data_IF_951275885327
#
_entry.id   IF_951275885327
#
_cell.length_a   1.000
_cell.length_b   1.000
_cell.length_c   1.000
_cell.angle_alpha   90.00
_cell.angle_beta   90.00
_cell.angle_gamma   90.00
#
_symmetry.space_group_name_H-M   'P 1'
#
loop_
_entity.id
_entity.type
_entity.pdbx_description
1 polymer ?
#
# COMPACT_ATOMS: atom_id res chain seq x y z
N UNK A 1 -23.76 -15.53 -33.78
CA UNK A 1 -23.59 -14.26 -33.47
C UNK A 1 -22.70 -14.16 -32.14
N UNK A 2 -21.38 -13.53 -32.05
CA UNK A 2 -20.17 -14.08 -30.94
C UNK A 2 -20.59 -13.47 -29.66
N UNK A 3 -20.43 -14.05 -28.80
CA UNK A 3 -20.59 -13.18 -27.83
C UNK A 3 -20.14 -11.87 -27.62
N UNK A 4 -20.50 -10.72 -27.41
CA UNK A 4 -19.72 -9.47 -27.20
C UNK A 4 -18.86 -9.37 -26.38
N UNK A 5 -17.86 -9.18 -26.99
CA UNK A 5 -16.31 -9.38 -25.74
C UNK A 5 -16.73 -7.93 -25.28
N UNK A 6 -17.29 -8.14 -24.08
CA UNK A 6 -16.96 -6.97 -23.06
C UNK A 6 -15.50 -6.66 -22.49
N UNK A 7 -15.53 -5.45 -22.93
CA UNK A 7 -13.87 -4.58 -22.47
C UNK A 7 -13.77 -4.60 -20.94
N UNK A 8 -11.91 -4.94 -20.93
CA UNK A 8 -11.87 -4.67 -19.52
C UNK A 8 -12.26 -3.94 -19.06
N UNK A 9 -12.70 -2.78 -19.19
CA UNK A 9 -12.82 -1.69 -18.90
C UNK A 9 -14.63 -0.99 -18.76
N UNK A 10 -15.14 -2.00 -19.18
CA UNK A 10 -16.92 -2.21 -19.15
C UNK A 10 -17.09 -3.37 -18.19
N UNK A 11 -16.40 -3.62 -17.34
CA UNK A 11 -16.45 -4.98 -16.44
C UNK A 11 -17.17 -3.76 -15.38
N UNK A 12 -17.39 -2.86 -15.16
CA UNK A 12 -17.89 -2.24 -13.92
C UNK A 12 -19.16 -2.18 -13.64
N UNK A 13 -19.44 -2.36 -12.24
CA UNK A 13 -20.83 -2.54 -11.92
C UNK A 13 -21.35 -3.39 -10.73
N UNK A 14 -22.02 -3.59 -9.61
CA UNK A 14 -22.61 -4.56 -9.21
C UNK A 14 -22.73 -6.43 -9.62
N UNK A 15 -22.95 -6.34 -10.97
CA UNK A 15 -22.57 -7.78 -11.37
C UNK A 15 -20.76 -8.19 -11.68
N UNK A 16 -20.29 -7.15 -11.82
CA UNK A 16 -18.80 -7.29 -11.63
C UNK A 16 -18.34 -6.59 -10.73
N UNK A 17 -18.57 -6.95 -9.42
CA UNK A 17 -18.45 -6.99 -8.07
C UNK A 17 -17.27 -7.99 -7.70
N UNK A 18 -16.13 -8.16 -7.36
CA UNK A 18 -15.26 -9.30 -6.88
C UNK A 18 -15.66 -9.55 -5.49
N UNK A 19 -16.11 -10.57 -5.50
CA UNK A 19 -15.93 -11.06 -3.85
C UNK A 19 -14.57 -11.91 -3.45
N UNK A 20 -14.03 -11.10 -2.67
CA UNK A 20 -12.70 -12.14 -2.39
C UNK A 20 -12.98 -12.39 -1.00
N UNK A 21 -12.25 -13.62 -0.80
CA UNK A 21 -11.81 -14.03 0.20
C UNK A 21 -10.95 -14.03 1.37
N UNK A 22 -9.53 -13.37 0.83
CA UNK A 22 -8.50 -12.52 1.66
C UNK A 22 -8.22 -11.46 0.43
N UNK A 23 -8.61 -10.63 0.44
CA UNK A 23 -7.89 -9.16 -0.26
C UNK A 23 -6.67 -8.90 0.16
N UNK A 24 -5.84 -9.23 -0.92
CA UNK A 24 -4.28 -8.71 -0.97
C UNK A 24 -3.95 -7.98 -1.52
N UNK A 25 -2.37 -7.60 -1.76
CA UNK A 25 -1.32 -7.18 -2.71
C UNK A 25 0.06 -7.54 -2.76
N UNK A 26 0.37 -7.94 -3.76
CA UNK A 26 1.97 -8.20 -3.94
C UNK A 26 3.17 -7.38 -4.55
N UNK A 27 3.65 -6.84 -3.97
CA UNK A 27 4.72 -5.88 -4.08
C UNK A 27 5.93 -6.24 -4.71
N UNK A 28 6.33 -6.64 -6.49
CA UNK A 28 7.49 -6.96 -6.78
C UNK A 28 8.84 -6.12 -7.20
N UNK A 29 9.39 -6.20 -6.02
CA UNK A 29 10.32 -5.37 -5.68
C UNK A 29 11.40 -5.83 -7.50
N UNK A 30 11.58 -6.68 -7.85
CA UNK A 30 12.58 -7.32 -9.06
C UNK A 30 11.75 -6.25 -10.31
N UNK A 31 10.53 -5.90 -10.16
CA UNK A 31 10.00 -5.10 -11.44
C UNK A 31 9.68 -3.17 -10.80
N UNK A 32 10.24 -3.02 -9.37
CA UNK A 32 9.82 -1.77 -9.09
C UNK A 32 10.83 -0.73 -9.59
N UNK A 33 10.89 0.09 -10.45
CA UNK A 33 11.85 1.15 -10.39
C UNK A 33 11.54 2.52 -10.19
N UNK A 34 10.43 2.49 -9.20
CA UNK A 34 10.77 3.79 -7.74
C UNK A 34 10.48 5.18 -9.18
N UNK A 35 9.58 5.06 -9.60
CA UNK A 35 9.30 5.87 -11.05
C UNK A 35 7.61 6.60 -10.06
N UNK A 36 7.53 6.36 -8.66
CA UNK A 36 6.42 7.17 -7.70
C UNK A 36 4.84 7.36 -8.50
N UNK A 37 4.38 6.53 -9.83
CA UNK A 37 3.17 6.66 -10.06
C UNK A 37 2.29 6.10 -9.24
N UNK A 38 2.46 5.10 -8.54
CA UNK A 38 1.66 4.50 -7.21
C UNK A 38 1.47 5.43 -6.36
N UNK A 39 2.70 6.44 -5.93
CA UNK A 39 2.06 6.95 -5.07
C UNK A 39 1.67 8.57 -5.62
N UNK A 40 1.70 9.00 -6.65
CA UNK A 40 1.29 10.32 -7.15
C UNK A 40 -0.43 9.48 -7.34
N UNK A 41 -0.81 8.64 -7.94
CA UNK A 41 -2.21 7.76 -8.36
C UNK A 41 -2.74 7.90 -6.86
N UNK A 42 -2.02 7.56 -5.97
CA UNK A 42 -3.00 6.65 -5.04
C UNK A 42 -3.41 8.37 -4.26
N UNK A 43 -2.83 9.66 -4.54
CA UNK A 43 -2.44 10.86 -3.70
C UNK A 43 -3.99 11.12 -4.08
N UNK A 44 -3.94 11.50 -5.76
CA UNK A 44 -4.91 11.79 -6.65
C UNK A 44 -6.34 11.39 -6.24
N UNK A 45 -6.13 9.56 -5.95
CA UNK A 45 -7.84 9.06 -6.21
C UNK A 45 -8.62 9.44 -4.65
N UNK A 46 -7.53 9.45 -4.02
CA UNK A 46 -8.04 9.44 -2.90
C UNK A 46 -8.26 10.76 -2.05
N UNK A 47 -7.61 11.93 -2.90
CA UNK A 47 -7.82 13.40 -2.32
C UNK A 47 -6.55 13.45 -0.68
N UNK A 48 -5.20 12.39 -1.00
CA UNK A 48 -4.31 12.82 0.41
C UNK A 48 -3.61 14.36 0.27
N UNK A 49 -3.97 14.77 1.74
CA UNK A 49 -3.62 16.00 1.59
C UNK A 49 -2.06 16.28 1.26
N UNK A 50 -1.74 17.09 1.00
CA UNK A 50 0.43 17.67 0.98
C UNK A 50 0.76 17.53 2.00
N UNK A 51 1.99 16.70 1.67
CA UNK A 51 3.13 16.30 3.17
C UNK A 51 2.74 14.48 3.24
N UNK A 52 1.41 14.25 3.47
CA UNK A 52 0.52 12.78 3.48
C UNK A 52 0.75 12.29 2.32
N UNK A 53 0.52 10.53 2.69
CA UNK A 53 0.88 9.59 1.77
C UNK A 53 0.55 8.46 2.18
N UNK A 54 -0.54 7.49 1.55
CA UNK A 54 -1.02 6.63 2.18
C UNK A 54 -0.62 5.73 1.39
N UNK A 55 0.53 6.14 0.33
CA UNK A 55 1.71 5.00 -0.65
C UNK A 55 3.18 5.82 -0.54
N UNK A 56 3.96 4.84 0.05
CA UNK A 56 4.93 6.09 0.18
C UNK A 56 6.02 4.55 -0.93
N UNK A 57 6.71 5.65 -1.94
CA UNK A 57 8.05 4.64 -1.88
C UNK A 57 9.55 5.14 -2.01
N UNK A 58 9.83 4.83 -1.30
CA UNK A 58 11.52 4.80 0.02
C UNK A 58 12.63 4.00 -1.38
N UNK A 59 13.25 5.07 -1.74
CA UNK A 59 14.78 4.72 -1.76
C UNK A 59 15.52 4.23 -0.91
N UNK A 60 16.15 3.07 -1.06
CA UNK A 60 16.78 2.60 -0.10
C UNK A 60 18.38 2.42 -0.68
N UNK A 61 19.28 2.57 -0.07
CA UNK A 61 20.28 2.06 -0.30
C UNK A 61 21.05 1.45 0.69
N UNK A 62 22.32 0.02 0.12
CA UNK A 62 23.17 -0.61 0.70
C UNK A 62 24.09 0.08 0.09
N UNK A 63 25.71 0.98 0.62
CA UNK A 63 26.64 1.47 0.60
C UNK A 63 27.38 0.19 0.35
N UNK A 64 27.60 -0.59 0.90
CA UNK A 64 28.29 -1.91 1.43
C UNK A 64 28.50 -3.10 0.53
N UNK A 65 27.15 -3.12 -0.47
CA UNK A 65 26.46 -4.09 -1.23
C UNK A 65 26.75 -2.95 -2.65
N UNK A 66 26.99 -1.84 -2.66
CA UNK A 66 26.39 -1.17 -3.90
C UNK A 66 24.98 -1.13 -4.52
N UNK A 67 24.27 -1.65 -3.78
CA UNK A 67 22.97 -2.08 -3.60
C UNK A 67 21.81 -0.59 -3.71
N UNK A 68 20.72 -0.95 -4.60
CA UNK A 68 20.00 0.51 -4.68
C UNK A 68 18.83 -0.31 -4.77
N UNK A 69 17.30 -0.38 -4.03
CA UNK A 69 16.26 -0.39 -3.83
C UNK A 69 15.49 0.26 -3.53
N UNK A 70 14.06 0.07 -4.73
CA UNK A 70 12.91 1.01 -4.79
C UNK A 70 11.62 0.21 -3.76
N UNK A 71 11.23 0.98 -2.81
CA UNK A 71 10.26 -0.07 -2.39
C UNK A 71 8.89 0.98 -2.14
N UNK A 72 8.17 0.64 -2.51
CA UNK A 72 6.86 0.72 -1.87
C UNK A 72 6.14 0.22 -1.04
N UNK A 73 5.58 1.02 -0.07
CA UNK A 73 5.31 1.03 1.77
C UNK A 73 3.86 1.14 1.67
N UNK A 74 2.92 0.68 1.84
CA UNK A 74 1.34 1.33 1.90
C UNK A 74 0.70 0.28 3.44
N UNK A 75 0.21 0.59 3.72
CA UNK A 75 -1.02 -0.37 5.12
C UNK A 75 -0.48 -1.91 5.08
N UNK A 76 -0.16 -2.63 5.60
CA UNK A 76 0.04 -4.33 4.95
C UNK A 76 -1.67 -4.93 5.39
N UNK A 77 -2.80 -4.29 5.71
CA UNK A 77 -4.34 -4.86 6.14
C UNK A 77 -3.96 -6.36 6.96
N UNK A 78 -3.51 -6.67 8.25
CA UNK A 78 -2.51 -6.70 8.72
C UNK A 78 -3.89 -7.94 9.24
N UNK A 79 -4.10 -9.31 9.10
CA UNK A 79 -5.15 -10.45 10.19
C UNK A 79 -4.81 -9.76 11.21
N UNK A 80 -3.67 -9.91 11.72
CA UNK A 80 -3.21 -9.71 13.53
C UNK A 80 -3.16 -8.02 13.83
N UNK A 81 -4.05 -6.62 13.32
CA UNK A 81 -3.91 -5.51 12.98
C UNK A 81 -3.74 -5.06 14.84
N UNK A 82 -2.45 -4.09 15.08
CA UNK A 82 -2.97 -3.77 16.43
C UNK A 82 -3.38 -2.82 16.46
N UNK A 83 -3.53 -1.51 15.36
CA UNK A 83 -4.28 -0.49 14.88
C UNK A 83 -5.72 -0.94 15.44
N UNK A 84 -6.47 -1.77 15.22
CA UNK A 84 -7.90 -2.03 15.45
C UNK A 84 -7.86 -2.21 16.71
N UNK A 85 -7.10 -2.73 17.61
CA UNK A 85 -7.05 -3.23 19.47
C UNK A 85 -6.88 -1.66 20.05
N UNK A 86 -6.00 -0.96 19.14
CA UNK A 86 -5.54 0.34 20.13
C UNK A 86 -6.88 1.37 20.01
N UNK A 87 -7.54 1.54 19.17
CA UNK A 87 -8.81 2.41 18.45
C UNK A 87 -9.56 2.73 19.74
N UNK A 88 -9.45 3.60 20.43
CA UNK A 88 -10.72 3.50 21.66
C UNK A 88 -11.99 3.81 20.74
N UNK A 89 -12.08 4.44 19.82
CA UNK A 89 -13.68 5.00 19.34
C UNK A 89 -13.92 3.89 18.71
N UNK A 90 -13.11 2.95 18.28
CA UNK A 90 -13.85 1.59 17.24
C UNK A 90 -13.37 2.04 15.65
N UNK A 91 -13.14 3.33 15.51
CA UNK A 91 -13.55 3.45 14.19
C UNK A 91 -12.49 2.65 12.93
N UNK A 92 -11.10 1.92 13.61
CA UNK A 92 -10.95 0.94 12.58
C UNK A 92 -11.81 0.04 12.53
N UNK A 93 -11.82 -0.39 11.27
CA UNK A 93 -12.96 -1.89 10.90
C UNK A 93 -12.11 -2.91 10.25
N UNK A 94 -12.91 -3.84 10.07
CA UNK A 94 -12.38 -4.91 9.51
C UNK A 94 -13.26 -5.64 8.54
N UNK A 95 -13.38 -5.28 7.10
CA UNK A 95 -14.22 -5.71 6.23
C UNK A 95 -14.53 -8.11 6.36
N UNK A 96 -14.98 -8.34 5.75
CA UNK A 96 -15.43 -10.07 5.56
C UNK A 96 -14.18 -10.24 4.34
N UNK A 97 -13.51 -9.53 3.92
CA UNK A 97 -12.19 -10.02 3.43
C UNK A 97 -11.05 -9.84 3.56
N UNK A 98 -10.82 -9.42 4.63
CA UNK A 98 -10.12 -8.98 5.62
C UNK A 98 -9.40 -7.63 5.75
N UNK A 99 -9.66 -6.61 4.21
CA UNK A 99 -9.44 -5.58 4.32
C UNK A 99 -9.83 -4.77 5.95
N UNK A 100 -8.85 -3.70 6.23
CA UNK A 100 -8.73 -2.88 7.35
C UNK A 100 -9.25 -1.69 7.11
N UNK A 101 -9.90 -0.82 7.36
CA UNK A 101 -9.94 0.78 6.96
C UNK A 101 -10.32 1.41 8.75
N UNK A 102 -10.33 2.99 7.98
CA UNK A 102 -10.46 3.76 9.24
C UNK A 102 -12.32 4.48 8.89
N UNK A 103 -13.53 4.06 9.32
CA UNK A 103 -14.25 5.17 9.19
C UNK A 103 -13.85 6.68 10.32
N UNK A 104 -13.49 7.44 8.61
CA UNK A 104 -13.78 8.79 8.96
C UNK A 104 -15.04 9.23 10.15
N UNK A 105 -15.84 8.79 10.16
CA UNK A 105 -17.15 10.04 10.36
C UNK A 105 -17.32 9.15 12.41
N UNK A 106 -16.06 8.22 12.37
CA UNK A 106 -16.44 7.73 14.04
C UNK A 106 -14.75 8.09 14.44
N UNK A 107 -13.83 8.57 13.57
CA UNK A 107 -12.67 8.95 14.30
C UNK A 107 -12.78 9.97 15.44
N UNK A 108 -12.09 10.63 16.42
CA UNK A 108 -11.97 11.33 17.46
C UNK A 108 -10.67 11.66 17.39
N UNK A 109 -9.83 11.19 16.62
CA UNK A 109 -8.13 11.61 16.80
C UNK A 109 -7.05 11.35 17.80
N UNK A 110 -7.34 10.47 18.76
CA UNK A 110 -6.87 9.87 19.45
C UNK A 110 -5.07 9.33 19.23
N UNK A 111 -4.85 8.98 18.00
CA UNK A 111 -4.07 8.78 17.37
C UNK A 111 -3.02 7.54 18.09
N UNK A 112 -3.58 6.79 18.75
CA UNK A 112 -2.91 5.32 20.02
C UNK A 112 -2.78 4.38 18.45
N UNK A 113 -4.26 4.41 17.29
CA UNK A 113 -3.31 3.65 16.11
C UNK A 113 -2.26 4.04 15.12
N UNK A 114 -1.81 5.33 15.43
CA UNK A 114 -0.46 5.43 14.72
C UNK A 114 0.65 4.93 14.90
N UNK A 115 0.38 5.42 16.42
CA UNK A 115 1.84 4.60 17.25
C UNK A 115 1.80 2.84 17.57
N UNK A 116 0.60 2.01 17.23
CA UNK A 116 0.28 0.76 17.51
C UNK A 116 0.97 0.72 15.97
N UNK A 117 0.97 0.90 14.92
CA UNK A 117 0.94 0.40 13.66
C UNK A 117 2.93 0.29 13.17
N UNK A 118 3.29 -1.32 13.17
CA UNK A 118 4.98 -1.25 13.32
C UNK A 118 5.19 -0.91 12.01
N UNK A 119 4.00 -0.78 10.91
CA UNK A 119 4.91 -0.35 9.76
C UNK A 119 5.05 1.10 9.31
N UNK A 120 4.25 2.04 10.46
CA UNK A 120 4.18 3.77 10.01
C UNK A 120 2.73 3.99 8.98
N UNK A 121 2.27 3.00 8.78
CA UNK A 121 1.51 2.82 7.57
C UNK A 121 0.06 4.16 7.85
N UNK A 122 -0.37 4.92 9.00
CA UNK A 122 -1.18 5.74 9.41
C UNK A 122 -0.70 6.84 9.40
N UNK A 123 -1.54 7.58 8.42
CA UNK A 123 -0.93 9.17 8.76
C UNK A 123 -1.97 10.22 9.37
N UNK A 124 -1.75 11.52 9.76
CA UNK A 124 -3.35 12.03 9.94
C UNK A 124 -3.31 13.48 8.96
N UNK A 125 -4.72 13.38 8.27
CA UNK A 125 -5.45 13.80 7.72
C UNK A 125 -5.69 15.34 8.52
N UNK A 126 -4.93 16.39 8.29
CA UNK A 126 -5.38 17.40 9.37
C UNK A 126 -6.05 18.12 8.87
N UNK A 127 -6.53 18.63 7.33
CA UNK A 127 -7.68 18.94 6.79
C UNK A 127 -8.90 18.61 7.51
N UNK A 128 -9.26 17.13 7.48
CA UNK A 128 -10.51 16.56 7.85
C UNK A 128 -10.71 16.03 9.28
N UNK A 129 -9.23 16.24 9.81
CA UNK A 129 -8.82 16.26 11.51
C UNK A 129 -9.63 14.11 11.62
N UNK A 130 -8.75 13.75 10.96
CA UNK A 130 -9.21 12.03 11.10
C UNK A 130 -7.62 11.44 11.15
N UNK A 131 -7.49 10.28 11.44
CA UNK A 131 -6.40 8.95 10.94
C UNK A 131 -7.02 8.47 9.47
N UNK A 132 -5.52 8.21 8.51
CA UNK A 132 -5.87 8.05 7.33
C UNK A 132 -4.62 7.11 6.79
N UNK A 133 -5.38 6.26 5.79
CA UNK A 133 -4.38 5.18 5.79
C UNK A 133 -4.67 4.99 4.46
N UNK A 134 -3.87 3.86 3.89
CA UNK A 134 -4.49 2.72 2.14
C UNK A 134 -5.90 1.64 2.87
N UNK A 135 -6.25 2.24 2.09
CA UNK A 135 -7.88 1.21 2.18
C UNK A 135 -7.81 -0.24 1.11
N UNK A 136 -7.00 0.06 0.22
CA UNK A 136 -6.87 -0.54 -0.79
C UNK A 136 -7.95 -0.64 -2.06
N UNK A 137 -8.44 0.64 -2.08
CA UNK A 137 -9.20 1.93 -2.87
C UNK A 137 -10.58 0.89 -2.87
N UNK A 138 -11.09 0.74 -1.79
CA UNK A 138 -12.44 -0.06 -1.35
C UNK A 138 -13.51 0.49 -2.54
N UNK A 139 -13.79 2.02 -2.69
CA UNK A 139 -14.62 2.24 -3.78
C UNK A 139 -14.45 1.97 -5.34
N UNK A 140 -12.99 1.78 -5.34
CA UNK A 140 -12.75 1.02 -7.01
C UNK A 140 -12.97 -0.33 -6.71
N UNK A 141 -12.57 -1.02 -6.04
CA UNK A 141 -12.43 -2.76 -6.19
C UNK A 141 -13.96 -3.30 -5.61
N UNK A 142 -15.39 -2.49 -4.86
CA UNK A 142 -16.30 -2.72 -4.69
C UNK A 142 -17.15 -2.66 -5.93
N UNK A 143 -16.45 -1.92 -7.41
CA UNK A 143 -17.21 -1.74 -8.62
C UNK A 143 -16.35 -2.91 -9.35
N UNK A 144 -15.40 -3.30 -9.07
CA UNK A 144 -14.81 -4.09 -10.13
C UNK A 144 -13.62 -4.03 -10.82
N UNK A 145 -12.92 -2.54 -10.13
CA UNK A 145 -11.90 -1.89 -10.22
C UNK A 145 -10.44 -1.95 -9.89
N UNK A 146 -9.64 -2.48 -10.21
CA UNK A 146 -8.34 -2.09 -9.50
C UNK A 146 -7.77 -1.22 -8.77
N UNK A 147 -7.32 -1.24 -7.40
CA UNK A 147 -6.81 -0.29 -7.16
C UNK A 147 -6.23 0.80 -7.53
N UNK A 148 -5.64 2.13 -7.41
CA UNK A 148 -5.41 3.02 -8.38
C UNK A 148 -4.04 3.23 -8.77
N UNK A 149 -3.26 2.74 -7.44
CA UNK A 149 -1.77 2.31 -7.62
C UNK A 149 -1.67 1.26 -8.35
N UNK A 150 -2.49 0.70 -8.46
CA UNK A 150 -1.82 -1.26 -9.37
C UNK A 150 -2.58 -0.46 -10.85
N UNK A 151 -3.66 -0.44 -11.38
CA UNK A 151 -4.23 0.01 -12.56
C UNK A 151 -2.91 1.32 -13.07
N UNK A 152 -2.11 1.95 -12.37
CA UNK A 152 -1.38 3.26 -12.99
C UNK A 152 -0.14 2.52 -13.08
N UNK A 153 0.40 1.31 -12.20
CA UNK A 153 2.26 0.52 -12.05
C UNK A 153 2.57 0.33 -13.86
N UNK A 154 3.77 1.33 -14.68
CA UNK A 154 4.14 0.83 -15.55
C UNK A 154 4.27 -0.40 -15.79
N UNK A 155 5.27 -0.97 -14.57
CA UNK A 155 6.37 -2.45 -14.79
C UNK A 155 5.35 -3.39 -14.02
N UNK A 156 3.79 -3.18 -13.67
CA UNK A 156 3.47 -4.61 -13.83
C UNK A 156 3.76 -5.13 -12.04
N UNK A 157 4.60 -3.90 -11.18
CA UNK A 157 5.23 -4.38 -9.57
C UNK A 157 4.36 -4.51 -9.05
N UNK A 158 2.73 -3.86 -9.03
CA UNK A 158 2.36 -4.15 -8.15
C UNK A 158 0.73 -5.08 -8.05
N UNK A 159 0.24 -6.20 -7.72
CA UNK A 159 -0.75 -6.87 -8.22
C UNK A 159 -1.91 -7.23 -6.78
N UNK A 160 -3.21 -6.57 -7.03
CA UNK A 160 -4.03 -6.51 -6.11
C UNK A 160 -4.86 -8.06 -6.45
N UNK A 161 -5.56 -8.57 -5.67
CA UNK A 161 -6.67 -10.02 -5.64
C UNK A 161 -6.77 -10.46 -4.31
N UNK A 162 -7.27 -11.55 -4.88
CA UNK A 162 -7.63 -12.82 -3.61
C UNK A 162 -6.71 -13.55 -3.59
N UNK A 163 -5.85 -13.53 -2.18
CA UNK A 163 -4.61 -14.62 -1.46
C UNK A 163 -5.17 -15.97 -0.99
N UNK A 164 -6.36 -15.90 -1.30
CA UNK A 164 -7.02 -17.52 -0.48
C UNK A 164 -7.76 -17.99 -1.73
N UNK A 165 -7.24 -17.82 -3.13
CA UNK A 165 -7.55 -17.81 -4.36
C UNK A 165 -6.72 -18.76 -4.90
N UNK A 166 -6.68 -19.92 -5.30
CA UNK A 166 -4.93 -20.97 -5.65
C UNK A 166 -5.18 -20.01 -7.41
N UNK A 167 -6.01 -19.99 -7.64
CA UNK A 167 -5.87 -19.43 -9.42
C UNK A 167 -5.91 -18.54 -9.47
N UNK A 168 -5.53 -17.57 -8.20
CA UNK A 168 -5.59 -16.47 -8.82
C UNK A 168 -4.20 -15.61 -8.98
N UNK A 169 -4.27 -14.21 -9.40
CA UNK A 169 -2.80 -13.96 -10.03
C UNK A 169 -1.82 -13.53 -9.33
N UNK A 170 -2.41 -13.56 -8.31
CA UNK A 170 -1.56 -12.65 -6.95
C UNK A 170 -0.88 -14.12 -6.01
N UNK A 171 -1.98 -15.21 -5.76
CA UNK A 171 -1.61 -16.37 -5.37
C UNK A 171 -0.40 -17.26 -5.89
N UNK A 172 -0.59 -17.20 -7.44
CA UNK A 172 0.12 -17.90 -8.55
C UNK A 172 1.45 -17.19 -8.22
N UNK A 173 1.78 -15.83 -8.43
CA UNK A 173 2.83 -15.08 -8.64
C UNK A 173 3.82 -15.25 -7.18
N UNK A 174 2.84 -15.44 -6.00
CA UNK A 174 3.38 -14.58 -4.82
C UNK A 174 4.25 -16.44 -4.43
N UNK A 175 3.89 -17.08 -4.63
CA UNK A 175 4.05 -19.06 -4.53
C UNK A 175 5.22 -18.94 -5.57
N UNK A 176 4.73 -18.51 -6.82
CA UNK A 176 6.29 -19.31 -8.07
C UNK A 176 7.23 -17.98 -7.47
N UNK A 177 7.07 -16.63 -6.82
CA UNK A 177 8.32 -15.59 -6.73
C UNK A 177 8.62 -15.74 -5.28
N UNK A 178 7.82 -16.74 -4.14
CA UNK A 178 8.25 -17.07 -3.43
C UNK A 178 8.45 -15.65 -2.23
N UNK A 179 7.09 -15.14 -2.36
CA UNK A 179 6.95 -13.73 -1.90
C UNK A 179 6.23 -13.80 0.00
N UNK A 180 7.05 -13.28 0.59
CA UNK A 180 7.31 -13.09 1.83
C UNK A 180 6.46 -11.85 2.38
N UNK A 181 6.06 -11.63 3.48
CA UNK A 181 5.36 -10.26 4.27
C UNK A 181 6.42 -9.85 5.20
N UNK A 182 6.16 -8.76 4.79
CA UNK A 182 7.30 -7.96 5.11
C UNK A 182 7.26 -6.95 6.67
N UNK A 183 8.35 -7.45 7.36
CA UNK A 183 8.58 -7.13 8.88
C UNK A 183 7.72 -8.69 9.45
N UNK A 184 7.92 -10.34 9.23
CA UNK A 184 7.35 -11.04 9.72
C UNK A 184 7.30 -11.54 11.42
N UNK A 185 8.81 -10.71 11.83
CA UNK A 185 8.55 -10.54 13.11
C UNK A 185 7.59 -9.79 14.42
N UNK A 186 6.75 -9.40 13.57
CA UNK A 186 5.97 -8.17 14.33
C UNK A 186 4.74 -8.80 14.37
N UNK A 187 4.31 -10.61 13.98
CA UNK A 187 3.28 -11.47 13.99
C UNK A 187 2.31 -11.10 13.46
N UNK A 188 2.13 -9.57 12.68
CA UNK A 188 0.32 -9.37 12.42
C UNK A 188 -0.16 -10.11 11.05
N UNK A 189 0.67 -11.43 10.58
CA UNK A 189 -0.12 -12.07 9.44
C UNK A 189 -0.51 -10.73 8.33
N UNK A 190 0.35 -9.97 7.50
CA UNK A 190 0.42 -9.23 6.22
C UNK A 190 -0.80 -9.78 5.20
N UNK A 191 -1.58 -8.87 4.84
CA UNK A 191 -2.04 -9.28 3.66
C UNK A 191 -1.40 -8.67 2.45
N UNK A 192 -0.18 -8.22 3.16
CA UNK A 192 0.80 -7.50 1.57
C UNK A 192 2.06 -8.27 1.77
N UNK A 193 2.45 -8.57 0.47
CA UNK A 193 3.78 -9.93 0.44
C UNK A 193 4.22 -9.14 -0.34
N UNK A 194 5.64 -9.04 -0.57
CA UNK A 194 6.42 -8.67 -1.52
C UNK A 194 7.68 -9.76 -1.87
N UNK A 195 7.74 -9.19 -2.93
CA UNK A 195 9.06 -10.68 -3.72
C UNK A 195 10.32 -9.69 -3.46
N UNK A 196 11.42 -10.53 -3.54
CA UNK A 196 12.91 -10.02 -3.29
C UNK A 196 13.15 -8.94 -2.31
N UNK A 197 12.42 -8.61 -1.19
CA UNK A 197 13.05 -8.12 -0.23
C UNK A 197 13.75 -8.65 1.21
N UNK A 198 14.54 -7.65 1.40
CA UNK A 198 15.69 -8.74 2.28
C UNK A 198 15.29 -7.84 3.74
N UNK A 199 16.19 -8.43 4.77
CA UNK A 199 15.76 -7.94 6.19
C UNK A 199 16.76 -6.10 6.49
N UNK A 200 18.00 -6.20 5.88
CA UNK A 200 18.65 -4.73 5.48
C UNK A 200 17.27 -3.44 5.43
N UNK A 201 16.63 -3.97 4.50
CA UNK A 201 15.62 -2.90 3.73
C UNK A 201 14.30 -2.64 4.84
N UNK A 202 14.01 -3.42 5.50
CA UNK A 202 13.40 -3.18 6.73
C UNK A 202 13.65 -2.62 7.75
N UNK A 203 14.89 -2.48 7.76
CA UNK A 203 15.83 -1.91 9.18
C UNK A 203 15.40 0.00 8.25
N UNK A 204 15.67 -0.06 7.13
CA UNK A 204 16.08 1.55 6.32
C UNK A 204 14.51 1.88 5.56
N UNK A 205 13.57 1.34 6.04
CA UNK A 205 12.23 1.55 5.55
C UNK A 205 11.45 2.86 6.24
N UNK A 206 12.03 3.01 7.71
CA UNK A 206 11.57 4.00 8.17
C UNK A 206 12.55 5.13 8.31
N UNK A 207 13.84 5.06 7.72
CA UNK A 207 14.80 6.27 7.51
C UNK A 207 14.91 6.80 6.21
N UNK A 208 14.79 5.71 5.26
CA UNK A 208 14.91 5.85 3.66
C UNK A 208 13.84 7.09 3.19
N UNK A 209 14.71 8.26 2.19
CA UNK A 209 14.08 9.04 1.22
C UNK A 209 13.34 8.92 1.14
N UNK A 210 11.59 9.86 1.88
CA UNK A 210 10.60 10.30 0.92
C UNK A 210 10.63 11.68 0.72
N UNK A 211 10.64 12.33 -0.43
CA UNK A 211 10.14 13.28 -0.67
C UNK A 211 9.14 14.30 -0.10
N UNK A 212 9.55 15.68 0.84
CA UNK A 212 8.37 15.55 1.98
C UNK A 212 7.88 17.35 0.73
N UNK A 213 7.08 17.27 0.82
CA UNK A 213 6.51 18.42 0.11
C UNK A 213 6.45 19.70 0.57
N UNK A 214 6.79 19.52 2.07
CA UNK A 214 6.96 20.59 2.97
C UNK A 214 8.58 20.65 2.82
N UNK A 215 9.44 20.15 2.39
CA UNK A 215 10.79 20.36 2.23
C UNK A 215 10.82 21.67 1.35
N UNK A 216 11.45 23.09 1.33
CA UNK A 216 11.57 23.64 0.71
C UNK A 216 13.07 23.75 -0.37
N UNK A 217 13.49 22.89 -0.23
CA UNK A 217 14.63 22.23 -0.99
C UNK A 217 14.35 20.85 -2.11
N UNK A 218 13.03 21.29 -2.41
CA UNK A 218 12.53 20.31 -3.59
C UNK A 218 13.40 19.73 -4.53
N UNK A 219 14.42 20.30 -4.95
CA UNK A 219 16.19 19.60 -5.30
C UNK A 219 16.21 18.78 -4.96
N UNK A 220 16.05 17.56 -5.69
CA UNK A 220 17.54 16.69 -5.52
C UNK A 220 18.94 16.99 -5.94
N UNK A 221 19.33 17.98 -5.26
CA UNK A 221 20.94 17.55 -5.16
C UNK A 221 21.94 17.00 -4.23
N UNK A 222 21.82 16.16 -4.66
CA UNK A 222 23.21 15.14 -4.17
C UNK A 222 24.25 15.93 -3.67
N UNK A 223 24.60 16.25 -2.79
CA UNK A 223 25.25 17.20 -2.08
C UNK A 223 26.62 17.35 -2.06
N UNK A 224 26.70 16.96 -3.59
CA UNK A 224 28.06 16.74 -4.20
C UNK A 224 28.79 18.38 -4.87
N UNK A 225 28.14 19.54 -4.70
CA UNK A 225 28.86 20.48 -5.14
C UNK A 225 27.78 21.88 -4.11
N UNK A 226 28.68 21.94 -2.95
CA UNK A 226 28.73 22.98 -2.49
C UNK A 226 30.54 22.73 -1.72
N UNK A 227 31.25 23.37 -2.14
CA UNK A 227 32.33 24.09 -1.46
C UNK A 227 32.40 24.82 -0.25
#
# INVERSE_FOLDING_TARGET
MSKEEVLPWEKVGEEFRLNYKRAGMLVDLDRCIGCHSCSVSCKTENEVPLGNFRMRVRYLEQPDNKQISFTPLICMHCVDAPCLKACPSKAIRREDDGRVFIDENRCDLEKECVEACPYGAISINVEKDVAEKCDFCTHRTEVGLDPACVSNCPTDALVFGDLDDPESRISKLADKKKAKAWKAEEKTNPSVLYVSHEKWMEKKANTGVQLDSKDEDVTYEQNNLKK
#
